data_IF_962852964671
#
_entry.id   IF_962852964671
#
_cell.length_a   1.000
_cell.length_b   1.000
_cell.length_c   1.000
_cell.angle_alpha   90.00
_cell.angle_beta   90.00
_cell.angle_gamma   90.00
#
_symmetry.space_group_name_H-M   'P 1'
#
loop_
_entity.id
_entity.type
_entity.pdbx_description
1 polymer ?
#
# COMPACT_ATOMS: atom_id res chain seq x y z
N UNK A 1 -14.62 1.17 44.65
CA UNK A 1 -15.93 1.36 44.48
C UNK A 1 -16.76 1.50 43.48
N UNK A 2 -16.98 0.65 42.29
CA UNK A 2 -17.32 0.84 40.66
C UNK A 2 -18.38 1.40 41.06
N UNK A 3 -18.73 2.44 40.07
CA UNK A 3 -20.56 2.44 39.38
C UNK A 3 -20.81 2.12 38.05
N UNK A 4 -21.60 0.83 38.00
CA UNK A 4 -22.04 0.51 37.19
C UNK A 4 -23.61 1.36 36.84
N UNK A 5 -23.28 1.98 36.03
CA UNK A 5 -24.77 2.68 35.28
C UNK A 5 -25.32 1.87 34.74
N UNK A 6 -26.86 1.59 34.92
CA UNK A 6 -27.82 0.94 34.27
C UNK A 6 -28.85 1.94 34.11
N UNK A 7 -28.45 1.91 32.65
CA UNK A 7 -29.51 2.84 31.92
C UNK A 7 -30.09 1.98 30.30
N UNK A 8 -31.20 1.42 30.55
CA UNK A 8 -32.23 0.74 29.63
C UNK A 8 -33.66 0.82 30.53
N UNK A 9 -34.10 1.93 30.68
CA UNK A 9 -35.75 2.15 31.12
C UNK A 9 -36.06 2.32 29.65
N UNK A 10 -36.82 1.70 29.14
CA UNK A 10 -37.61 1.72 27.81
C UNK A 10 -38.58 2.15 28.33
N UNK A 11 -39.42 3.22 28.02
CA UNK A 11 -40.43 3.77 28.25
C UNK A 11 -41.20 3.02 27.06
N UNK A 12 -42.21 2.23 27.64
CA UNK A 12 -43.40 1.38 27.27
C UNK A 12 -44.46 2.54 27.18
N UNK A 13 -44.65 3.09 25.63
CA UNK A 13 -46.09 3.70 25.18
C UNK A 13 -46.94 3.25 25.27
N UNK A 14 -47.62 3.06 26.89
CA UNK A 14 -49.37 2.73 26.62
C UNK A 14 -50.51 3.61 25.77
N UNK A 15 -51.06 2.94 24.88
CA UNK A 15 -51.86 3.31 23.95
C UNK A 15 -52.94 2.87 24.77
N UNK A 16 -54.01 3.96 25.21
CA UNK A 16 -55.52 3.76 25.93
C UNK A 16 -56.00 4.26 24.92
N UNK A 17 -56.81 3.18 24.37
CA UNK A 17 -57.99 3.48 23.53
C UNK A 17 -59.75 3.64 24.11
N UNK A 18 -60.22 5.05 23.93
CA UNK A 18 -61.65 5.13 23.80
C UNK A 18 -62.82 4.45 24.30
N UNK A 19 -63.11 3.64 25.04
CA UNK A 19 -64.36 2.76 25.22
C UNK A 19 -65.51 3.40 24.80
N UNK A 20 -65.78 3.63 23.61
CA UNK A 20 -66.73 4.48 22.67
C UNK A 20 -67.16 3.43 21.63
N UNK A 21 -66.31 2.60 21.09
CA UNK A 21 -66.34 1.62 19.77
C UNK A 21 -66.13 0.26 19.97
N UNK A 22 -67.32 -0.37 19.88
CA UNK A 22 -67.24 -1.82 20.15
C UNK A 22 -66.76 -2.43 18.64
N UNK A 23 -64.85 -2.69 18.76
CA UNK A 23 -64.36 -3.64 17.71
C UNK A 23 -63.15 -3.55 17.71
N UNK A 24 -62.65 -4.42 18.99
CA UNK A 24 -60.97 -3.77 18.86
C UNK A 24 -60.83 -4.28 17.47
N UNK A 25 -59.71 -3.36 16.76
CA UNK A 25 -58.96 -3.30 15.88
C UNK A 25 -58.37 -4.22 15.70
N UNK A 26 -58.36 -4.77 14.34
CA UNK A 26 -57.39 -6.67 14.00
C UNK A 26 -56.11 -6.24 14.11
N UNK A 27 -55.52 -7.63 15.41
CA UNK A 27 -54.31 -6.93 15.34
C UNK A 27 -53.41 -7.30 14.17
N UNK A 28 -52.13 -6.29 14.29
CA UNK A 28 -51.59 -6.57 12.82
C UNK A 28 -50.90 -8.15 13.04
N UNK A 29 -51.49 -8.74 12.19
CA UNK A 29 -50.61 -10.32 11.71
C UNK A 29 -49.56 -10.35 11.76
N UNK A 30 -48.73 -10.37 13.51
CA UNK A 30 -47.37 -10.85 13.12
C UNK A 30 -46.48 -11.50 12.12
N UNK A 31 -46.40 -10.47 10.87
CA UNK A 31 -45.30 -11.05 10.24
C UNK A 31 -43.99 -12.22 10.42
N UNK A 32 -43.94 -13.11 9.99
CA UNK A 32 -43.25 -13.93 10.94
C UNK A 32 -41.14 -12.57 10.41
N UNK A 33 -40.62 -12.16 11.14
CA UNK A 33 -39.30 -11.46 11.05
C UNK A 33 -38.67 -12.49 10.57
N UNK A 34 -38.20 -12.16 9.52
CA UNK A 34 -36.81 -12.77 8.38
C UNK A 34 -35.93 -12.16 9.41
N UNK A 35 -35.75 -13.09 10.40
CA UNK A 35 -34.40 -12.84 11.35
C UNK A 35 -33.04 -13.26 10.79
N UNK A 36 -32.94 -12.85 9.68
CA UNK A 36 -31.49 -12.88 9.35
C UNK A 36 -30.39 -11.84 10.62
N UNK A 37 -29.44 -12.39 10.20
CA UNK A 37 -28.29 -11.66 11.06
C UNK A 37 -28.16 -9.95 10.75
N UNK A 38 -28.76 -9.46 11.83
CA UNK A 38 -28.38 -7.88 11.75
C UNK A 38 -27.17 -7.06 10.93
N UNK A 39 -27.12 -6.03 10.02
CA UNK A 39 -26.02 -5.65 9.84
C UNK A 39 -24.30 -5.93 10.63
N UNK A 40 -24.83 -5.23 11.88
CA UNK A 40 -24.21 -5.76 13.00
C UNK A 40 -23.72 -6.66 13.38
N UNK A 41 -24.53 -7.80 13.63
CA UNK A 41 -24.46 -9.04 13.86
C UNK A 41 -23.38 -10.02 13.13
N UNK A 42 -23.89 -9.48 11.35
CA UNK A 42 -22.83 -9.94 10.81
C UNK A 42 -21.59 -9.36 11.01
N UNK A 43 -21.30 -8.00 10.74
CA UNK A 43 -20.25 -7.31 11.17
C UNK A 43 -19.33 -8.25 12.40
N UNK A 44 -20.38 -8.56 13.23
CA UNK A 44 -19.53 -9.30 14.45
C UNK A 44 -19.48 -10.45 14.04
N UNK A 45 -20.56 -11.51 13.50
CA UNK A 45 -20.02 -12.62 13.18
C UNK A 45 -18.76 -12.88 12.02
N UNK A 46 -17.98 -11.88 11.03
CA UNK A 46 -17.26 -12.18 10.36
C UNK A 46 -16.02 -11.58 11.38
N UNK A 47 -16.61 -10.91 12.43
CA UNK A 47 -14.96 -10.61 13.44
C UNK A 47 -14.60 -11.43 14.38
N UNK A 48 -15.92 -12.24 14.88
CA UNK A 48 -15.29 -13.34 15.54
C UNK A 48 -15.65 -14.64 14.81
N UNK A 49 -15.95 -14.68 13.87
CA UNK A 49 -15.94 -16.54 13.07
C UNK A 49 -17.31 -17.26 13.36
N UNK A 50 -17.68 -18.26 13.25
CA UNK A 50 -18.40 -19.14 13.77
C UNK A 50 -17.83 -20.00 15.23
N UNK A 51 -18.19 -20.02 15.93
CA UNK A 51 -17.49 -20.30 17.27
C UNK A 51 -17.50 -21.61 16.51
N UNK A 52 -15.85 -21.92 16.81
CA UNK A 52 -15.30 -22.93 16.74
C UNK A 52 -14.57 -22.75 15.64
N UNK A 53 -14.06 -21.50 14.66
CA UNK A 53 -13.41 -21.69 13.86
C UNK A 53 -11.44 -21.64 14.23
N UNK A 54 -10.63 -22.43 14.05
CA UNK A 54 -9.69 -22.15 15.09
C UNK A 54 -9.08 -20.38 14.67
N UNK A 55 -8.42 -19.74 15.89
CA UNK A 55 -7.50 -18.55 15.29
C UNK A 55 -7.03 -18.33 13.98
N UNK A 56 -7.34 -17.33 13.08
CA UNK A 56 -6.90 -17.59 12.06
C UNK A 56 -5.00 -16.80 12.33
N UNK A 57 -4.39 -17.49 11.54
CA UNK A 57 -2.70 -17.43 12.21
C UNK A 57 -2.37 -16.13 11.90
N UNK A 58 -1.50 -15.56 12.69
CA UNK A 58 -0.72 -14.29 12.54
C UNK A 58 -0.01 -13.82 11.52
N UNK A 59 -0.44 -12.91 11.12
CA UNK A 59 0.35 -11.95 9.80
C UNK A 59 1.81 -12.25 10.10
N UNK A 60 2.97 -12.96 9.54
CA UNK A 60 3.91 -12.53 9.12
C UNK A 60 4.64 -11.50 8.55
N UNK A 61 4.98 -10.90 9.46
CA UNK A 61 5.23 -9.16 8.96
C UNK A 61 6.39 -9.25 7.16
N UNK A 62 6.37 -8.59 6.62
CA UNK A 62 7.10 -8.96 5.73
C UNK A 62 8.97 -8.04 6.25
N UNK A 63 8.52 -7.28 6.43
CA UNK A 63 10.02 -6.43 7.38
C UNK A 63 11.05 -7.40 7.79
N UNK A 64 10.47 -9.04 8.36
CA UNK A 64 11.24 -9.81 9.23
C UNK A 64 11.48 -10.93 8.23
N UNK A 65 11.04 -11.02 7.11
CA UNK A 65 11.05 -11.94 6.03
C UNK A 65 12.30 -11.01 5.01
N UNK A 66 13.28 -12.20 4.51
CA UNK A 66 14.25 -11.46 3.42
C UNK A 66 13.86 -12.05 2.13
N UNK A 67 14.06 -10.89 1.40
CA UNK A 67 13.30 -11.16 -0.04
C UNK A 67 14.21 -12.25 -0.83
N UNK A 68 14.13 -12.81 -1.55
CA UNK A 68 14.96 -13.52 -2.76
C UNK A 68 15.41 -12.54 -3.84
N UNK A 69 16.60 -11.91 -3.96
CA UNK A 69 17.14 -10.97 -4.69
C UNK A 69 17.65 -11.66 -5.71
N UNK A 70 18.25 -12.69 -5.63
CA UNK A 70 18.63 -13.95 -6.62
C UNK A 70 17.89 -14.29 -7.97
N UNK A 71 16.40 -14.17 -7.54
CA UNK A 71 15.63 -14.70 -8.66
C UNK A 71 14.41 -13.41 -9.08
N UNK A 72 14.87 -12.26 -8.72
CA UNK A 72 14.23 -11.87 -9.40
C UNK A 72 14.04 -11.58 -10.52
N UNK A 73 12.44 -11.55 -11.31
CA UNK A 73 12.31 -11.16 -12.11
C UNK A 73 13.05 -10.38 -12.99
N UNK A 74 13.44 -10.12 -15.09
CA UNK A 74 13.85 -9.28 -15.34
C UNK A 74 13.15 -7.73 -15.31
N UNK A 75 13.92 -6.58 -15.57
CA UNK A 75 13.40 -5.31 -15.59
C UNK A 75 12.39 -5.62 -16.87
N UNK A 76 11.31 -5.15 -17.30
CA UNK A 76 10.40 -4.68 -17.14
C UNK A 76 9.04 -5.83 -17.47
N UNK A 77 9.29 -6.58 -16.19
CA UNK A 77 8.74 -7.84 -16.08
C UNK A 77 7.44 -7.49 -15.59
N UNK A 78 6.29 -7.56 -15.93
CA UNK A 78 4.76 -7.05 -15.46
C UNK A 78 4.41 -8.36 -13.95
N UNK A 79 4.12 -8.06 -13.09
CA UNK A 79 3.81 -8.96 -11.90
C UNK A 79 2.44 -9.20 -11.86
N UNK A 80 1.39 -7.90 -11.36
CA UNK A 80 0.35 -7.74 -10.86
C UNK A 80 -0.39 -6.65 -10.56
N UNK A 81 -1.81 -6.41 -10.12
CA UNK A 81 -2.38 -5.55 -10.03
C UNK A 81 -1.95 -5.26 -8.40
N UNK A 82 -1.58 -5.64 -7.98
CA UNK A 82 -1.65 -5.56 -6.43
C UNK A 82 -0.06 -5.71 -5.74
N UNK A 83 0.18 -4.88 -5.03
CA UNK A 83 1.49 -5.03 -3.75
C UNK A 83 1.64 -6.23 -3.61
N UNK A 84 0.59 -7.07 -3.03
CA UNK A 84 0.80 -8.48 -2.67
C UNK A 84 1.69 -9.40 -3.77
N UNK A 85 1.17 -9.36 -5.12
CA UNK A 85 1.62 -9.81 -6.12
C UNK A 85 3.16 -9.49 -6.15
N UNK A 86 3.61 -8.33 -6.62
CA UNK A 86 4.72 -7.82 -6.03
C UNK A 86 5.68 -8.54 -4.77
N UNK A 87 5.21 -8.53 -3.91
CA UNK A 87 5.60 -8.83 -2.78
C UNK A 87 5.80 -10.41 -2.47
N UNK A 88 5.04 -11.35 -3.05
CA UNK A 88 4.97 -13.02 -3.33
C UNK A 88 6.18 -13.25 -4.47
N UNK A 89 6.19 -12.21 -5.66
CA UNK A 89 7.57 -12.43 -5.99
C UNK A 89 8.83 -12.09 -5.89
N UNK A 90 8.84 -11.16 -4.63
CA UNK A 90 10.74 -10.66 -4.35
C UNK A 90 10.74 -11.75 -2.87
N UNK A 91 9.46 -12.18 -2.25
CA UNK A 91 9.74 -13.14 -1.18
C UNK A 91 10.39 -14.74 -2.06
N UNK A 92 10.01 -14.55 -3.01
CA UNK A 92 9.48 -16.16 -3.73
C UNK A 92 8.54 -17.34 -3.77
N UNK A 93 8.62 -18.12 -4.50
CA UNK A 93 7.42 -19.22 -4.31
C UNK A 93 7.94 -20.04 -3.73
N UNK A 94 8.68 -20.57 -3.37
CA UNK A 94 9.44 -21.52 -2.33
C UNK A 94 9.11 -21.30 -1.19
N UNK A 95 9.28 -19.78 -0.80
CA UNK A 95 8.84 -19.32 0.65
C UNK A 95 7.66 -19.23 0.82
N UNK A 96 6.72 -19.23 0.29
CA UNK A 96 5.53 -19.11 0.29
C UNK A 96 4.57 -20.12 0.34
N UNK A 97 5.00 -20.87 -0.57
CA UNK A 97 4.92 -22.87 -0.30
C UNK A 97 5.43 -23.43 0.99
N UNK A 98 5.60 -23.23 1.78
CA UNK A 98 6.37 -22.90 3.27
C UNK A 98 5.54 -22.91 4.83
N UNK A 99 4.61 -21.61 3.92
CA UNK A 99 3.79 -21.13 5.23
C UNK A 99 2.96 -21.85 5.01
N UNK A 100 2.13 -21.96 6.30
CA UNK A 100 1.29 -22.86 6.94
C UNK A 100 -0.68 -22.10 6.36
N UNK A 101 -0.84 -23.35 6.31
CA UNK A 101 -2.23 -22.74 5.72
C UNK A 101 -2.87 -21.96 6.56
N UNK A 102 -3.18 -20.67 5.72
CA UNK A 102 -4.54 -20.06 6.31
C UNK A 102 -3.32 -18.57 7.03
N UNK A 103 -1.74 -18.73 6.92
CA UNK A 103 -1.55 -17.95 7.37
C UNK A 103 -0.78 -16.73 6.06
N UNK A 104 -0.56 -15.63 5.87
CA UNK A 104 -0.26 -14.36 5.48
C UNK A 104 0.96 -13.31 5.72
N UNK A 105 1.01 -13.09 4.46
CA UNK A 105 2.46 -11.71 4.67
C UNK A 105 1.59 -10.77 4.79
N UNK A 106 2.51 -10.02 6.40
CA UNK A 106 1.42 -8.49 6.70
C UNK A 106 2.29 -7.20 6.22
N UNK A 107 1.94 -6.68 5.30
CA UNK A 107 2.34 -5.19 5.50
C UNK A 107 1.87 -4.27 4.81
N UNK A 108 2.44 -2.88 5.26
CA UNK A 108 1.34 -1.41 4.92
C UNK A 108 1.35 -1.52 3.95
N UNK A 109 -0.11 -2.01 2.80
CA UNK A 109 -0.04 -1.88 1.56
C UNK A 109 -0.56 -0.35 0.79
N UNK A 110 -0.89 0.64 2.11
CA UNK A 110 -1.06 1.98 1.90
C UNK A 110 0.23 2.72 1.31
N UNK A 111 1.22 2.44 2.16
CA UNK A 111 2.56 2.81 1.88
C UNK A 111 3.51 3.20 0.62
N UNK A 112 4.08 3.99 -0.02
CA UNK A 112 4.84 3.56 -1.22
C UNK A 112 5.54 3.09 -1.28
N UNK A 113 6.26 2.59 0.22
CA UNK A 113 7.35 1.99 0.48
C UNK A 113 7.34 0.51 1.16
N UNK A 114 7.46 -0.62 0.99
CA UNK A 114 7.70 -1.49 1.74
C UNK A 114 8.96 -1.93 2.02
N UNK A 115 9.39 -2.71 3.32
CA UNK A 115 10.92 -3.36 3.90
C UNK A 115 10.78 -4.56 3.96
N UNK A 116 11.29 -5.02 3.46
CA UNK A 116 11.96 -6.63 4.33
C UNK A 116 13.58 -6.71 5.06
N UNK A 117 14.11 -7.79 4.97
CA UNK A 117 15.27 -7.88 6.01
C UNK A 117 16.26 -7.15 5.37
N UNK A 118 16.34 -7.39 3.70
CA UNK A 118 17.63 -7.27 2.84
C UNK A 118 17.23 -6.49 1.51
N UNK A 119 16.10 -5.76 1.78
CA UNK A 119 15.22 -4.67 0.57
C UNK A 119 14.53 -4.00 0.88
N UNK A 120 14.51 -2.77 0.16
CA UNK A 120 13.64 -1.65 0.35
C UNK A 120 12.92 -1.78 -1.01
N UNK A 121 11.46 -2.02 -0.45
CA UNK A 121 10.23 -1.71 -2.01
C UNK A 121 9.69 -0.63 -2.29
N UNK A 122 10.22 -0.16 -3.13
CA UNK A 122 9.66 1.72 -3.60
C UNK A 122 8.21 0.96 -5.05
N UNK A 123 7.12 1.79 -4.74
CA UNK A 123 5.78 1.45 -5.53
C UNK A 123 5.30 2.69 -5.71
N UNK A 124 5.63 2.97 -7.15
CA UNK A 124 5.01 4.14 -7.77
C UNK A 124 3.36 3.96 -8.43
N UNK A 125 2.43 4.76 -8.30
CA UNK A 125 1.58 4.71 -9.09
C UNK A 125 1.27 6.20 -9.97
N UNK A 126 1.37 5.98 -11.24
CA UNK A 126 1.24 7.60 -11.74
C UNK A 126 -0.14 7.75 -12.07
N UNK A 127 -1.37 6.45 -11.54
CA UNK A 127 -2.48 6.81 -12.33
C UNK A 127 -3.36 7.67 -11.05
N UNK A 128 -3.67 9.07 -11.73
CA UNK A 128 -3.87 10.31 -11.04
C UNK A 128 -3.05 12.04 -11.38
N UNK A 129 -2.31 11.36 -11.78
CA UNK A 129 -1.40 12.63 -12.16
C UNK A 129 -1.78 13.37 -13.05
N UNK A 130 -2.84 12.75 -14.00
CA UNK A 130 -3.27 13.49 -15.37
C UNK A 130 -3.80 14.55 -15.43
N UNK A 131 -5.05 14.61 -14.18
CA UNK A 131 -5.78 16.35 -14.18
C UNK A 131 -5.80 17.30 -13.85
N UNK A 132 -4.19 17.64 -13.12
CA UNK A 132 -4.24 18.79 -12.96
C UNK A 132 -2.71 19.48 -13.28
N UNK A 133 -2.98 19.91 -14.34
CA UNK A 133 -1.90 21.14 -15.08
C UNK A 133 -0.61 21.75 -13.86
N UNK A 134 -1.46 22.18 -12.91
CA UNK A 134 -0.43 23.13 -11.73
C UNK A 134 -0.19 21.96 -10.46
N UNK A 135 -0.84 20.64 -10.38
CA UNK A 135 -0.35 19.86 -9.34
C UNK A 135 0.12 18.39 -10.10
N UNK A 136 1.10 18.55 -10.64
CA UNK A 136 1.69 17.03 -11.10
C UNK A 136 2.42 16.59 -10.06
N UNK A 137 2.61 15.10 -10.01
CA UNK A 137 2.77 14.17 -9.46
C UNK A 137 4.82 14.84 -9.14
N UNK A 138 4.91 14.78 -7.20
CA UNK A 138 6.57 15.33 -7.32
C UNK A 138 6.88 13.78 -7.39
N UNK A 139 6.47 13.00 -7.79
CA UNK A 139 7.54 11.54 -8.41
C UNK A 139 7.27 11.59 -10.33
N UNK A 140 8.38 11.08 -10.97
CA UNK A 140 8.47 11.04 -12.11
C UNK A 140 10.12 10.70 -12.56
N UNK A 141 9.54 10.39 -13.79
CA UNK A 141 11.04 10.04 -14.76
C UNK A 141 12.12 11.15 -15.08
N UNK A 142 13.52 10.96 -15.01
CA UNK A 142 13.75 12.07 -15.78
C UNK A 142 15.47 11.48 -16.45
N UNK A 143 15.64 12.23 -17.54
CA UNK A 143 17.36 11.52 -18.13
C UNK A 143 16.33 10.29 -18.98
N UNK A 144 15.95 10.64 -19.46
CA UNK A 144 15.03 9.50 -20.79
C UNK A 144 14.70 7.85 -19.84
N UNK A 145 14.33 8.42 -18.58
CA UNK A 145 13.85 7.05 -17.39
C UNK A 145 15.48 6.71 -16.92
N UNK A 146 16.51 6.66 -17.21
CA UNK A 146 17.55 6.48 -16.00
C UNK A 146 17.08 6.91 -14.50
N UNK A 147 16.43 7.68 -14.74
CA UNK A 147 16.50 8.35 -13.28
C UNK A 147 15.18 8.43 -12.58
N UNK A 148 15.05 8.55 -11.55
CA UNK A 148 13.37 8.65 -11.17
C UNK A 148 13.07 10.02 -9.52
N UNK A 149 12.66 10.19 -10.00
CA UNK A 149 12.38 11.00 -8.26
C UNK A 149 11.42 10.68 -7.46
N UNK A 150 11.19 10.28 -6.40
CA UNK A 150 10.22 9.48 -5.64
C UNK A 150 9.67 10.43 -4.14
N UNK A 151 9.27 10.90 -4.31
CA UNK A 151 8.52 11.63 -3.14
C UNK A 151 8.00 10.77 -1.96
N UNK A 152 9.12 11.35 -0.51
CA UNK A 152 8.45 10.52 0.81
C UNK A 152 8.42 11.22 1.60
N UNK A 153 6.72 11.04 2.25
CA UNK A 153 6.68 12.28 3.67
C UNK A 153 6.83 11.74 4.91
N UNK A 154 8.04 11.69 5.56
CA UNK A 154 8.24 10.62 6.99
C UNK A 154 7.39 11.59 7.99
N UNK A 155 6.19 12.35 7.57
CA UNK A 155 5.82 13.08 8.99
C UNK A 155 4.50 12.45 9.20
N UNK A 156 3.82 12.18 7.46
CA UNK A 156 2.44 11.44 7.56
C UNK A 156 1.86 10.44 8.67
N UNK A 157 3.10 9.86 9.47
CA UNK A 157 2.89 8.48 10.35
C UNK A 157 3.30 9.09 11.54
N UNK A 158 2.57 8.93 12.78
CA UNK A 158 2.98 8.74 13.93
C UNK A 158 3.88 8.18 14.56
N UNK A 159 5.27 8.60 13.75
CA UNK A 159 6.51 7.73 14.09
C UNK A 159 6.85 6.88 13.47
N UNK A 160 6.54 5.71 12.68
CA UNK A 160 7.02 4.47 12.42
C UNK A 160 6.41 3.88 10.85
N UNK A 161 6.50 4.73 9.53
CA UNK A 161 6.44 4.37 8.55
C UNK A 161 7.64 3.73 7.71
N UNK A 162 7.51 3.11 6.77
CA UNK A 162 8.85 2.16 6.25
C UNK A 162 9.38 3.42 5.13
N UNK A 163 8.58 4.84 4.91
CA UNK A 163 9.26 5.78 4.12
C UNK A 163 10.16 6.70 4.59
N UNK A 164 9.97 6.95 6.51
CA UNK A 164 10.79 7.31 7.40
C UNK A 164 12.17 6.28 7.32
N UNK A 165 11.94 4.97 7.85
CA UNK A 165 13.06 4.13 7.73
C UNK A 165 13.76 3.89 6.44
N UNK A 166 13.74 4.06 5.53
CA UNK A 166 14.34 4.23 4.14
C UNK A 166 15.25 5.39 4.26
N UNK A 167 14.22 6.74 4.65
CA UNK A 167 14.75 8.51 4.44
C UNK A 167 15.91 7.82 5.78
N UNK A 168 15.85 7.68 6.93
CA UNK A 168 16.64 7.03 7.85
C UNK A 168 18.07 6.92 7.45
N UNK A 169 17.77 5.64 6.32
CA UNK A 169 18.93 4.46 6.02
C UNK A 169 19.73 5.20 5.07
N UNK A 170 19.09 5.55 3.73
CA UNK A 170 19.73 6.55 2.62
C UNK A 170 20.20 7.89 3.37
N UNK A 171 19.91 8.28 3.81
CA UNK A 171 20.56 9.37 4.82
C UNK A 171 21.85 8.86 5.59
N UNK A 172 21.94 7.89 6.33
CA UNK A 172 23.04 7.35 7.44
C UNK A 172 24.04 6.56 6.16
N UNK A 173 23.64 5.72 4.95
CA UNK A 173 24.53 5.34 3.70
C UNK A 173 25.56 6.55 3.58
N UNK A 174 25.15 7.56 3.14
CA UNK A 174 26.19 8.54 3.19
C UNK A 174 26.99 8.91 3.87
N UNK A 175 27.29 8.60 5.13
CA UNK A 175 27.74 8.76 6.61
C UNK A 175 28.46 7.59 6.55
N UNK A 176 28.15 6.21 6.24
CA UNK A 176 28.87 5.08 7.12
C UNK A 176 28.35 3.92 6.43
N UNK A 177 29.36 2.94 5.68
CA UNK A 177 29.27 2.06 4.50
C UNK A 177 29.38 0.70 5.36
N UNK A 178 28.91 0.87 6.36
CA UNK A 178 28.68 -0.38 7.35
C UNK A 178 27.56 -1.07 8.00
N UNK A 179 26.62 -0.63 7.46
CA UNK A 179 25.36 -1.23 7.81
C UNK A 179 24.82 -2.16 6.41
N UNK A 180 24.36 -3.21 6.97
CA UNK A 180 24.09 -4.82 5.93
C UNK A 180 23.00 -3.75 4.61
N UNK A 181 23.83 -4.30 3.30
CA UNK A 181 23.69 -3.84 2.17
C UNK A 181 22.06 -3.72 1.80
N UNK A 182 21.37 -3.58 2.26
CA UNK A 182 19.66 -3.32 1.58
C UNK A 182 19.81 -3.20 0.92
N UNK A 183 19.21 -3.41 -0.46
CA UNK A 183 19.04 -3.12 -1.74
C UNK A 183 17.53 -2.32 -1.67
N UNK A 184 17.86 -1.52 -3.19
CA UNK A 184 16.34 -0.47 -3.06
C UNK A 184 15.82 -1.45 -4.84
N UNK A 185 14.35 -1.62 -4.46
CA UNK A 185 13.45 -2.35 -5.82
C UNK A 185 12.27 -1.67 -6.23
N UNK A 186 12.51 -1.35 -7.21
CA UNK A 186 11.40 -0.22 -8.44
C UNK A 186 10.20 -0.82 -8.66
N UNK A 187 8.98 -0.45 -8.29
CA UNK A 187 7.94 -0.64 -8.89
C UNK A 187 7.04 -0.23 -9.44
N UNK A 188 6.34 -0.03 -10.58
CA UNK A 188 5.31 0.95 -10.89
C UNK A 188 4.49 0.75 -11.81
N UNK A 189 3.49 1.33 -12.33
CA UNK A 189 2.55 1.10 -12.98
C UNK A 189 2.02 2.78 -13.45
N UNK A 190 1.38 2.41 -15.13
CA UNK A 190 0.67 4.07 -15.32
C UNK A 190 -0.67 4.36 -14.99
N UNK A 191 -1.03 3.19 -13.97
CA UNK A 191 -2.84 3.77 -13.48
C UNK A 191 -2.78 2.45 -12.70
N UNK A 192 -4.20 2.78 -12.29
CA UNK A 192 -5.01 1.98 -11.48
C UNK A 192 -5.50 0.89 -11.62
N UNK A 193 -5.75 0.63 -13.12
CA UNK A 193 -6.38 -0.60 -13.76
C UNK A 193 -5.01 -0.98 -14.39
N UNK A 194 -3.65 -1.02 -14.46
CA UNK A 194 -2.76 -1.75 -14.95
C UNK A 194 -2.15 -2.31 -14.13
N UNK A 195 -1.40 -3.75 -14.25
CA UNK A 195 0.04 -4.14 -13.27
C UNK A 195 1.06 -2.98 -13.21
N UNK A 196 1.64 -3.61 -11.99
CA UNK A 196 3.14 -3.38 -11.55
C UNK A 196 3.87 -3.69 -12.57
N UNK A 197 4.63 -2.81 -12.91
CA UNK A 197 6.45 -3.36 -13.69
C UNK A 197 7.27 -3.46 -12.93
N UNK A 198 8.03 -4.29 -12.91
CA UNK A 198 9.39 -4.02 -12.08
C UNK A 198 10.05 -3.56 -12.83
N UNK A 199 11.07 -2.80 -12.06
CA UNK A 199 12.13 -1.72 -13.18
C UNK A 199 13.17 -2.38 -13.09
N UNK A 200 13.86 -2.94 -11.86
CA UNK A 200 15.36 -3.54 -11.06
C UNK A 200 15.47 -3.23 -10.33
N UNK A 201 17.22 -2.50 -9.89
CA UNK A 201 17.75 -1.99 -8.66
C UNK A 201 17.70 -0.38 -9.17
N UNK A 202 17.34 0.05 -7.57
CA UNK A 202 17.81 1.88 -7.57
C UNK A 202 18.81 1.95 -6.66
N UNK A 203 19.85 3.18 -7.23
CA UNK A 203 20.41 3.46 -6.16
C UNK A 203 19.85 4.87 -5.39
N UNK A 204 20.29 5.20 -4.13
CA UNK A 204 20.00 6.92 -4.03
C UNK A 204 20.75 7.45 -4.62
N UNK A 205 20.93 8.51 -5.16
CA UNK A 205 22.13 9.21 -5.55
C UNK A 205 21.85 10.49 -4.72
N UNK A 206 21.01 11.45 -4.43
CA UNK A 206 20.59 12.60 -3.63
C UNK A 206 19.04 12.63 -2.74
N UNK A 207 19.26 13.64 -2.04
CA UNK A 207 17.99 13.75 -1.11
C UNK A 207 18.02 15.12 -1.22
N UNK A 208 16.54 15.34 -1.57
CA UNK A 208 15.97 16.83 -1.74
C UNK A 208 15.25 17.32 -0.72
N UNK A 209 15.47 18.26 0.36
CA UNK A 209 14.21 18.76 1.10
C UNK A 209 13.36 19.49 0.43
N UNK A 210 11.83 19.21 1.08
CA UNK A 210 11.32 20.51 0.56
C UNK A 210 10.33 21.03 1.67
N UNK A 211 10.06 22.22 1.44
CA UNK A 211 9.33 22.39 2.63
C UNK A 211 8.32 21.97 2.98
N UNK A 212 7.52 21.47 2.58
CA UNK A 212 5.99 20.72 3.13
C UNK A 212 6.71 19.63 4.24
N UNK A 213 8.21 19.46 4.20
CA UNK A 213 8.47 18.20 5.40
C UNK A 213 8.45 17.04 4.33
N UNK A 214 8.14 17.05 3.12
CA UNK A 214 8.58 15.89 2.64
C UNK A 214 9.80 15.48 1.78
N UNK A 215 10.03 14.75 1.32
CA UNK A 215 11.55 14.92 1.06
C UNK A 215 11.65 14.22 -0.71
N UNK A 216 12.41 14.25 -1.70
CA UNK A 216 12.30 14.05 -2.94
C UNK A 216 13.49 13.40 -3.21
N UNK A 217 13.87 12.14 -3.08
CA UNK A 217 15.13 10.78 -3.40
C UNK A 217 15.25 11.08 -4.47
N UNK A 218 16.21 11.24 -5.13
CA UNK A 218 16.66 11.19 -6.89
C UNK A 218 17.49 9.75 -6.89
N UNK A 219 16.74 8.52 -7.40
CA UNK A 219 17.38 6.78 -7.71
C UNK A 219 17.89 7.07 -8.86
N UNK A 220 18.80 6.56 -9.15
CA UNK A 220 19.19 6.03 -10.51
C UNK A 220 18.50 4.37 -10.79
N UNK A 221 18.27 3.98 -12.17
CA UNK A 221 17.99 3.14 -12.02
C UNK A 221 19.33 2.26 -12.32
N UNK A 222 20.03 1.36 -11.71
CA UNK A 222 20.79 0.30 -12.13
C UNK A 222 20.68 -0.43 -13.51
N UNK A 223 19.71 -0.81 -13.77
CA UNK A 223 18.94 -1.50 -14.70
C UNK A 223 18.56 -1.57 -16.04
N UNK A 224 18.73 0.11 -16.11
CA UNK A 224 18.00 0.88 -16.81
C UNK A 224 18.68 0.11 -18.99
N UNK A 225 19.90 -0.21 -18.80
CA UNK A 225 20.13 -0.91 -20.03
C UNK A 225 19.17 -2.33 -20.20
N UNK A 226 18.97 -2.71 -19.41
CA UNK A 226 17.44 -3.85 -19.51
C UNK A 226 16.32 -3.53 -20.22
N UNK A 227 15.92 -1.93 -19.83
CA UNK A 227 14.46 -1.63 -20.09
C UNK A 227 14.44 -0.55 -21.34
N UNK A 228 15.76 -0.50 -21.67
CA UNK A 228 15.75 0.39 -23.22
C UNK A 228 16.30 -0.59 -24.18
N UNK A 229 17.23 -1.79 -24.00
CA UNK A 229 17.54 -2.50 -24.97
C UNK A 229 16.76 -3.11 -25.60
N UNK A 230 16.73 -4.09 -26.91
CA UNK A 230 16.30 -4.63 -27.61
C UNK A 230 15.38 -5.60 -27.33
N UNK A 231 14.83 -5.15 -25.85
CA UNK A 231 13.89 -6.35 -25.61
C UNK A 231 12.21 -5.83 -25.48
N UNK A 232 11.31 -6.77 -25.50
CA UNK A 232 10.18 -6.35 -26.36
C UNK A 232 9.32 -5.23 -25.18
N UNK A 233 9.98 -5.39 -23.90
CA UNK A 233 9.41 -4.19 -22.77
C UNK A 233 9.45 -2.54 -23.17
N UNK A 234 11.06 -2.51 -24.35
CA UNK A 234 11.68 -1.20 -24.50
C UNK A 234 10.31 -0.30 -25.28
N UNK A 235 9.50 -0.55 -25.66
CA UNK A 235 8.52 0.49 -25.93
C UNK A 235 7.22 0.74 -25.03
N UNK A 236 7.47 0.02 -24.07
CA UNK A 236 6.53 0.24 -23.20
C UNK A 236 6.82 0.96 -22.04
N UNK A 237 8.40 0.84 -21.75
CA UNK A 237 9.01 1.47 -20.76
C UNK A 237 9.11 3.02 -21.05
N UNK A 238 8.79 3.36 -22.35
CA UNK A 238 10.06 4.53 -22.69
C UNK A 238 8.40 5.51 -22.99
N UNK A 239 7.47 4.74 -23.14
CA UNK A 239 6.00 5.36 -23.43
C UNK A 239 5.93 5.74 -22.15
N UNK A 240 5.88 4.91 -21.14
CA UNK A 240 5.71 5.49 -19.62
C UNK A 240 6.39 6.18 -19.13
N UNK A 241 7.78 6.75 -19.72
CA UNK A 241 8.74 7.41 -19.12
C UNK A 241 8.47 8.95 -20.09
N UNK A 242 7.99 8.80 -21.15
CA UNK A 242 7.66 9.91 -21.97
C UNK A 242 6.29 10.42 -21.17
N UNK A 243 5.15 9.54 -20.86
CA UNK A 243 3.95 10.06 -20.38
C UNK A 243 4.26 10.95 -18.54
N UNK A 244 5.29 10.51 -18.45
CA UNK A 244 5.74 10.52 -16.83
C UNK A 244 7.01 11.16 -16.76
N UNK A 245 7.37 11.84 -17.54
CA UNK A 245 8.28 12.80 -17.57
C UNK A 245 8.37 13.99 -16.09
N UNK A 246 8.62 13.95 -15.01
CA UNK A 246 8.88 15.26 -14.36
C UNK A 246 9.31 16.68 -14.92
N UNK A 247 8.41 18.00 -14.59
CA UNK A 247 9.12 19.07 -15.63
C UNK A 247 10.32 19.44 -14.58
N UNK A 248 10.98 18.57 -13.59
CA UNK A 248 11.40 18.79 -12.57
C UNK A 248 13.27 19.01 -13.47
N UNK A 249 13.73 19.31 -14.86
CA UNK A 249 14.47 20.02 -15.23
C UNK A 249 14.74 21.40 -15.01
N UNK A 250 13.63 22.14 -14.62
CA UNK A 250 13.74 23.37 -14.33
C UNK A 250 14.00 23.47 -12.93
N UNK A 251 13.27 22.62 -11.91
CA UNK A 251 13.87 22.72 -10.68
C UNK A 251 15.38 22.37 -10.10
N UNK A 252 15.71 21.39 -10.60
CA UNK A 252 17.26 20.89 -10.95
C UNK A 252 18.27 22.18 -11.16
N UNK A 253 17.93 22.57 -11.88
CA UNK A 253 18.67 23.61 -12.65
C UNK A 253 18.58 25.14 -11.79
N UNK A 254 17.59 25.09 -10.74
CA UNK A 254 17.54 26.51 -10.08
C UNK A 254 17.98 26.07 -8.42
N UNK A 255 18.40 25.08 -8.55
CA UNK A 255 18.96 25.06 -7.16
C UNK A 255 20.10 24.62 -6.67
N UNK A 256 20.99 24.64 -7.94
CA UNK A 256 22.71 24.39 -7.95
C UNK A 256 22.75 26.16 -8.06
#
# INVERSE_FOLDING_TARGET
MGKVTNMLMQKMARQSWPASHATPPDLPKLVPAKSGPTKKERAHLRKVGPYGTDPKPKPIQLKDLQGNLDNLPLPGTLLGYTKDSCVHRVVGHEFMNTLPEGTYIGFNRRSGVIETTNAWMIFCNFGGSKQNPGKRSSSGFLRDGKDFIFNVNPTNYHGKSSERTLLEFVSSNHVAKNQDDKKILFFARDGTREKYTYFGLCECIKCFPQDSGSVDLLLNLMDYNHLVGDCSFSSDFKELVQNQQAISEVLINARV
#
